data_IF_596439849019
#
_entry.id   IF_596439849019
#
_cell.length_a   1.000
_cell.length_b   1.000
_cell.length_c   1.000
_cell.angle_alpha   90.00
_cell.angle_beta   90.00
_cell.angle_gamma   90.00
#
_symmetry.space_group_name_H-M   'P 1'
#
loop_
_entity.id
_entity.type
_entity.pdbx_description
1 polymer ?
#
# COMPACT_ATOMS: atom_id res chain seq x y z
N UNK A 1 -25.50 6.24 11.93
CA UNK A 1 -24.85 6.14 10.72
C UNK A 1 -23.78 7.30 10.62
N UNK A 2 -22.34 6.26 10.38
CA UNK A 2 -21.22 7.59 10.08
C UNK A 2 -21.27 7.67 8.64
N UNK A 3 -21.15 8.83 8.18
CA UNK A 3 -21.14 9.33 6.77
C UNK A 3 -19.88 8.30 5.56
N UNK A 4 -20.26 7.91 5.04
CA UNK A 4 -19.82 6.47 4.21
C UNK A 4 -19.01 7.07 2.97
N UNK A 5 -19.36 8.03 3.03
CA UNK A 5 -18.38 9.27 1.63
C UNK A 5 -17.13 8.07 0.82
N UNK A 6 -16.28 7.31 1.75
CA UNK A 6 -14.63 6.98 1.75
C UNK A 6 -14.88 6.16 2.43
N UNK A 7 -14.31 5.02 1.18
CA UNK A 7 -13.52 4.14 1.69
C UNK A 7 -12.54 3.72 2.13
N UNK A 8 -12.39 3.61 3.71
CA UNK A 8 -10.60 4.38 4.07
C UNK A 8 -10.52 2.98 5.14
N UNK A 9 -9.01 2.30 5.28
CA UNK A 9 -8.96 1.65 6.13
C UNK A 9 -9.39 1.73 7.55
N UNK A 10 -8.91 2.79 8.16
CA UNK A 10 -9.53 3.71 9.45
C UNK A 10 -11.08 2.87 9.66
N UNK A 11 -12.59 2.87 8.48
CA UNK A 11 -13.43 2.38 8.66
C UNK A 11 -13.73 1.19 8.42
N UNK A 12 -12.70 -0.06 8.30
CA UNK A 12 -12.75 -1.59 8.47
C UNK A 12 -13.21 -1.80 9.57
N UNK A 13 -14.23 -2.82 9.89
CA UNK A 13 -14.24 -3.49 11.08
C UNK A 13 -13.87 -4.85 11.00
N UNK A 14 -13.94 -5.50 9.96
CA UNK A 14 -13.80 -6.66 9.91
C UNK A 14 -13.44 -7.05 9.12
N UNK A 15 -12.71 -8.04 8.40
CA UNK A 15 -12.59 -8.93 7.20
C UNK A 15 -12.60 -10.65 7.08
N UNK A 16 -13.34 -10.98 6.29
CA UNK A 16 -13.70 -12.45 6.11
C UNK A 16 -12.86 -12.91 5.08
N UNK A 17 -12.23 -12.27 3.94
CA UNK A 17 -11.79 -12.60 2.84
C UNK A 17 -10.26 -12.32 2.81
N UNK A 18 -9.30 -12.81 2.30
CA UNK A 18 -8.29 -13.06 1.64
C UNK A 18 -7.72 -12.64 0.45
N UNK A 19 -7.61 -11.19 -0.04
CA UNK A 19 -7.71 -11.72 -1.41
C UNK A 19 -6.19 -11.52 -2.15
N UNK A 20 -5.79 -12.47 -3.40
CA UNK A 20 -4.69 -12.37 -4.27
C UNK A 20 -4.62 -12.09 -5.42
N UNK A 21 -4.30 -11.16 -6.07
CA UNK A 21 -3.78 -10.86 -7.37
C UNK A 21 -2.81 -11.13 -8.30
N UNK A 22 -2.98 -12.04 -9.33
CA UNK A 22 -1.86 -12.72 -9.94
C UNK A 22 -2.06 -11.91 -11.52
N UNK A 23 -0.61 -11.30 -11.70
CA UNK A 23 -0.99 -10.38 -12.90
C UNK A 23 -0.12 -10.88 -14.16
N UNK A 24 0.89 -12.19 -13.99
CA UNK A 24 1.68 -12.35 -14.50
C UNK A 24 1.71 -14.00 -14.48
N UNK A 25 0.88 -14.88 -14.26
CA UNK A 25 0.90 -16.40 -14.16
C UNK A 25 0.52 -17.10 -15.48
N UNK A 26 0.86 -18.14 -15.54
CA UNK A 26 0.29 -19.36 -16.27
C UNK A 26 -0.65 -20.39 -16.58
N UNK A 27 -1.45 -20.74 -17.19
CA UNK A 27 -2.31 -21.58 -16.69
C UNK A 27 -2.38 -22.94 -16.02
N UNK A 28 -1.61 -23.60 -15.72
CA UNK A 28 -0.70 -24.66 -14.89
C UNK A 28 -1.01 -23.49 -13.28
N UNK A 29 -0.16 -22.70 -13.35
CA UNK A 29 -0.49 -22.14 -11.55
C UNK A 29 -1.94 -21.63 -11.35
N UNK A 30 -2.69 -21.49 -12.35
CA UNK A 30 -3.85 -21.29 -12.05
C UNK A 30 -5.31 -22.58 -11.99
N UNK A 31 -4.43 -23.74 -12.58
CA UNK A 31 -5.05 -25.02 -12.52
C UNK A 31 -4.77 -25.39 -10.59
N UNK A 32 -3.06 -24.73 -10.48
CA UNK A 32 -2.71 -25.41 -9.29
C UNK A 32 -3.31 -24.75 -7.87
N UNK A 33 -3.80 -23.68 -8.40
CA UNK A 33 -4.40 -22.63 -7.31
C UNK A 33 -6.15 -22.87 -6.84
N UNK A 34 -6.62 -22.89 -8.03
CA UNK A 34 -7.73 -24.07 -7.53
C UNK A 34 -7.68 -25.43 -6.93
N UNK A 35 -6.43 -25.83 -6.54
CA UNK A 35 -6.85 -27.17 -5.95
C UNK A 35 -6.38 -26.67 -4.37
N UNK A 36 -5.98 -25.92 -4.03
CA UNK A 36 -5.95 -25.09 -2.76
C UNK A 36 -7.06 -25.55 -1.80
N UNK A 37 -6.75 -26.28 -0.07
CA UNK A 37 -7.73 -26.67 0.17
C UNK A 37 -9.02 -25.94 0.74
N UNK A 38 -9.29 -24.48 0.22
CA UNK A 38 -9.88 -23.55 1.32
C UNK A 38 -11.12 -23.33 0.12
N UNK A 39 -12.37 -23.02 1.21
CA UNK A 39 -13.28 -22.20 0.32
C UNK A 39 -12.37 -20.92 -0.29
N UNK A 40 -13.17 -20.93 -1.61
CA UNK A 40 -12.61 -19.61 -2.51
C UNK A 40 -13.47 -19.46 -3.77
N UNK A 41 -13.35 -18.62 -4.31
CA UNK A 41 -13.89 -17.85 -5.91
C UNK A 41 -12.36 -17.47 -6.57
N UNK A 42 -12.23 -17.72 -7.60
CA UNK A 42 -10.81 -17.90 -8.34
C UNK A 42 -11.38 -17.91 -9.79
N UNK A 43 -11.09 -16.26 -10.17
CA UNK A 43 -11.44 -15.91 -11.70
C UNK A 43 -10.40 -15.16 -12.68
N UNK A 44 -10.82 -15.27 -13.42
CA UNK A 44 -9.80 -14.45 -14.71
C UNK A 44 -10.01 -12.67 -14.45
N UNK A 45 -9.06 -11.91 -14.63
CA UNK A 45 -9.38 -10.60 -14.87
C UNK A 45 -9.57 -9.83 -15.96
N UNK A 46 -10.31 -8.82 -16.30
CA UNK A 46 -10.50 -8.67 -17.64
C UNK A 46 -9.95 -8.02 -18.88
N UNK A 47 -8.31 -7.89 -18.28
CA UNK A 47 -7.26 -7.66 -18.53
C UNK A 47 -6.51 -9.15 -19.26
N UNK A 48 -6.80 -10.16 -18.39
CA UNK A 48 -6.29 -11.49 -18.68
C UNK A 48 -6.69 -12.15 -20.53
N UNK A 49 -5.39 -12.50 -21.15
CA UNK A 49 -5.08 -13.05 -22.66
C UNK A 49 -5.78 -12.05 -23.63
N UNK A 50 -5.50 -10.89 -22.96
CA UNK A 50 -6.19 -9.86 -24.19
C UNK A 50 -4.50 -9.62 -24.91
N UNK A 51 -4.15 -9.68 -25.99
CA UNK A 51 -3.61 -9.42 -26.97
C UNK A 51 -2.27 -9.77 -26.71
N UNK A 52 -1.88 -11.77 -26.39
CA UNK A 52 -0.73 -12.05 -26.19
C UNK A 52 -0.33 -11.78 -24.76
N UNK A 53 -1.08 -11.06 -23.73
CA UNK A 53 -0.87 -11.40 -22.13
C UNK A 53 -0.70 -12.34 -21.41
N UNK A 54 -0.33 -12.85 -20.34
CA UNK A 54 -0.21 -13.49 -19.46
C UNK A 54 -1.46 -13.69 -18.98
N UNK A 55 -1.92 -14.83 -18.27
CA UNK A 55 -3.28 -15.36 -17.72
C UNK A 55 -2.67 -14.27 -16.30
N UNK A 56 -4.14 -13.76 -16.18
CA UNK A 56 -3.87 -12.54 -14.76
C UNK A 56 -5.27 -13.28 -14.47
N UNK A 57 -5.05 -13.36 -12.97
CA UNK A 57 -6.39 -13.99 -12.09
C UNK A 57 -6.42 -13.26 -11.04
N UNK A 58 -7.67 -13.64 -9.79
CA UNK A 58 -7.87 -13.44 -9.03
C UNK A 58 -8.06 -14.75 -8.08
N UNK A 59 -7.69 -14.80 -6.64
CA UNK A 59 -8.31 -15.39 -5.69
C UNK A 59 -8.55 -14.96 -4.19
N UNK A 60 -10.04 -15.02 -4.26
CA UNK A 60 -10.35 -14.53 -2.85
C UNK A 60 -10.49 -16.23 -2.05
N UNK A 61 -10.14 -16.34 -1.12
CA UNK A 61 -9.87 -17.13 0.12
C UNK A 61 -11.04 -16.86 1.09
N UNK A 62 -11.76 -17.33 1.80
CA UNK A 62 -13.01 -17.62 2.85
C UNK A 62 -11.63 -17.73 3.79
N UNK A 63 -11.34 -16.46 5.17
CA UNK A 63 -10.65 -16.67 6.07
C UNK A 63 -11.51 -17.22 7.60
N UNK A 64 -11.05 -16.94 8.49
CA UNK A 64 -11.20 -16.88 9.74
C UNK A 64 -11.70 -15.67 10.17
N UNK A 65 -13.12 -14.52 10.73
CA UNK A 65 -13.19 -13.76 11.40
C UNK A 65 -11.87 -12.79 11.75
N UNK A 66 -11.39 -11.47 11.17
CA UNK A 66 -10.24 -11.13 11.23
C UNK A 66 -11.08 -9.51 12.09
N UNK A 67 -10.85 -9.25 13.21
CA UNK A 67 -11.26 -7.80 13.93
C UNK A 67 -10.43 -7.10 15.06
N UNK A 68 -10.72 -5.82 14.88
CA UNK A 68 -10.00 -5.08 15.95
C UNK A 68 -8.67 -4.95 16.12
N UNK A 69 -7.96 -4.54 16.76
CA UNK A 69 -6.55 -4.00 16.66
C UNK A 69 -5.88 -4.97 16.14
N UNK A 70 -5.72 -6.32 15.64
CA UNK A 70 -5.36 -7.23 14.50
C UNK A 70 -5.54 -7.06 13.35
N UNK A 71 -6.47 -6.73 13.32
CA UNK A 71 -7.38 -6.24 11.70
C UNK A 71 -6.76 -4.70 11.46
N UNK A 72 -6.40 -3.41 11.64
CA UNK A 72 -5.79 -2.56 12.00
C UNK A 72 -4.52 -2.78 11.60
N UNK A 73 -3.08 -3.40 12.45
CA UNK A 73 -2.41 -3.47 12.62
C UNK A 73 -1.85 -3.99 12.25
N UNK A 74 -1.90 -5.85 11.62
CA UNK A 74 -1.50 -7.29 11.70
C UNK A 74 -1.64 -7.19 10.35
N UNK A 75 -2.93 -7.01 9.67
CA UNK A 75 -2.92 -7.96 8.46
C UNK A 75 -1.95 -6.98 7.25
N UNK A 76 -1.76 -5.75 6.59
CA UNK A 76 -1.06 -5.17 6.24
C UNK A 76 0.56 -6.13 6.79
N UNK A 77 0.80 -6.11 7.51
CA UNK A 77 2.18 -6.30 7.69
C UNK A 77 2.24 -7.83 7.64
N UNK A 78 1.69 -8.58 7.99
CA UNK A 78 1.61 -10.34 7.59
C UNK A 78 1.20 -10.75 6.32
N UNK A 79 0.59 -9.64 5.41
CA UNK A 79 0.17 -10.12 4.24
C UNK A 79 1.26 -11.31 2.97
N UNK A 80 2.35 -10.40 3.29
CA UNK A 80 3.10 -11.26 2.00
C UNK A 80 3.22 -13.04 2.80
N UNK A 81 3.52 -12.84 4.09
CA UNK A 81 3.53 -13.98 5.13
C UNK A 81 2.27 -14.90 4.79
N UNK A 82 1.42 -14.52 5.06
CA UNK A 82 -0.01 -15.24 4.38
C UNK A 82 0.21 -15.42 3.04
N UNK A 83 0.51 -14.69 2.19
CA UNK A 83 0.46 -15.22 0.49
C UNK A 83 1.59 -16.51 0.62
N UNK A 84 2.87 -16.35 1.29
CA UNK A 84 4.12 -17.87 1.36
C UNK A 84 3.04 -19.03 1.65
N UNK A 85 2.56 -18.73 2.98
CA UNK A 85 2.27 -19.88 3.57
C UNK A 85 1.06 -20.41 2.60
N UNK A 86 0.07 -19.69 1.82
CA UNK A 86 -1.10 -20.32 1.30
C UNK A 86 0.01 -21.16 -0.35
N UNK A 87 0.74 -20.53 -0.89
CA UNK A 87 1.15 -21.04 -1.76
C UNK A 87 2.50 -21.81 -1.80
N UNK A 88 2.87 -22.55 -0.65
CA UNK A 88 3.81 -22.87 -0.26
C UNK A 88 3.39 -24.30 -0.42
N UNK A 89 2.47 -25.07 -0.23
CA UNK A 89 1.80 -26.14 -0.71
C UNK A 89 1.61 -27.10 -1.97
N UNK A 90 2.21 -25.74 -2.83
CA UNK A 90 1.96 -25.64 -4.50
C UNK A 90 3.93 -25.59 -4.71
N UNK A 91 4.53 -25.15 -4.19
CA UNK A 91 5.38 -24.99 -4.59
C UNK A 91 6.08 -24.07 -5.88
N UNK A 92 5.09 -23.13 -5.25
CA UNK A 92 4.88 -21.39 -6.17
C UNK A 92 5.01 -20.59 -5.37
N UNK A 93 6.15 -19.52 -5.90
CA UNK A 93 6.91 -18.47 -5.96
C UNK A 93 6.34 -17.90 -6.71
N UNK A 94 5.28 -16.55 -6.21
CA UNK A 94 4.73 -16.01 -7.85
C UNK A 94 4.82 -14.66 -6.85
N UNK A 95 4.72 -13.29 -7.69
CA UNK A 95 5.11 -11.98 -7.00
C UNK A 95 3.37 -11.85 -7.18
N UNK A 96 3.23 -11.24 -5.70
CA UNK A 96 1.92 -10.85 -5.53
C UNK A 96 1.51 -9.03 -5.50
N UNK A 97 0.97 -8.65 -6.30
CA UNK A 97 0.27 -7.11 -6.60
C UNK A 97 0.50 -6.75 -4.81
N UNK A 98 1.02 -6.02 -4.60
CA UNK A 98 1.59 -5.24 -3.24
C UNK A 98 0.06 -4.74 -3.09
N UNK A 99 -0.36 -4.09 -3.47
CA UNK A 99 -1.69 -2.76 -3.56
C UNK A 99 -2.92 -3.87 -2.36
N UNK A 100 -3.16 -5.24 -2.76
CA UNK A 100 -3.52 -6.37 -2.24
C UNK A 100 -3.52 -5.99 -0.83
N UNK A 101 -2.69 -5.73 -0.30
CA UNK A 101 -1.93 -5.64 1.11
C UNK A 101 -2.90 -4.65 1.53
N UNK A 102 -4.03 -3.51 1.12
CA UNK A 102 -4.78 -2.93 1.56
C UNK A 102 -6.12 -3.66 2.15
N UNK A 103 -6.69 -3.47 3.28
CA UNK A 103 -8.13 -3.90 3.56
C UNK A 103 -9.10 -3.30 2.77
N UNK A 104 -8.91 -2.17 2.18
CA UNK A 104 -10.23 -1.61 1.69
C UNK A 104 -9.70 -1.98 0.12
N UNK A 105 -9.06 -3.35 -0.29
CA UNK A 105 -8.93 -3.12 -1.64
C UNK A 105 -9.93 -3.93 -2.32
N UNK A 106 -10.76 -3.14 -3.30
CA UNK A 106 -12.09 -3.34 -4.03
C UNK A 106 -11.67 -4.45 -5.05
N UNK A 107 -11.75 -5.62 -4.98
CA UNK A 107 -11.86 -6.58 -6.29
C UNK A 107 -13.19 -6.66 -6.94
N UNK A 108 -12.56 -6.14 -7.53
CA UNK A 108 -14.45 -6.46 -9.44
C UNK A 108 -14.47 -7.51 -9.64
N UNK A 109 -15.56 -8.11 -9.74
CA UNK A 109 -16.10 -9.21 -10.01
C UNK A 109 -16.02 -9.30 -11.58
N UNK A 110 -15.38 -10.60 -12.60
CA UNK A 110 -15.26 -10.47 -13.91
C UNK A 110 -16.55 -10.33 -14.53
N UNK A 111 -16.29 -9.79 -15.79
CA UNK A 111 -17.75 -9.02 -16.20
C UNK A 111 -18.22 -10.51 -17.01
N UNK A 112 -19.37 -10.17 -17.32
CA UNK A 112 -20.52 -10.89 -18.23
C UNK A 112 -20.20 -11.79 -18.78
N UNK A 113 -19.33 -11.39 -20.10
CA UNK A 113 -18.62 -12.14 -20.99
C UNK A 113 -17.49 -13.12 -20.49
N UNK A 114 -17.43 -13.16 -19.42
CA UNK A 114 -16.25 -13.91 -18.73
C UNK A 114 -16.42 -14.55 -17.72
N UNK A 115 -17.65 -15.07 -17.18
CA UNK A 115 -18.67 -15.57 -16.18
C UNK A 115 -18.05 -17.03 -16.31
N UNK A 116 -17.31 -17.70 -17.29
CA UNK A 116 -16.86 -18.98 -17.97
C UNK A 116 -15.83 -19.16 -16.85
N UNK A 117 -14.98 -18.11 -16.65
CA UNK A 117 -13.57 -18.06 -15.98
C UNK A 117 -13.96 -17.87 -14.84
N UNK A 118 -15.43 -18.12 -14.24
CA UNK A 118 -15.26 -17.88 -12.38
C UNK A 118 -15.51 -19.26 -11.95
N UNK A 119 -14.34 -19.66 -10.98
CA UNK A 119 -14.67 -21.17 -10.40
C UNK A 119 -15.07 -20.92 -9.21
N UNK A 120 -15.62 -21.67 -8.52
CA UNK A 120 -16.38 -21.64 -6.89
C UNK A 120 -15.77 -23.10 -6.76
N UNK A 121 -15.42 -23.11 -5.32
CA UNK A 121 -15.12 -24.29 -4.62
C UNK A 121 -15.31 -23.80 -3.21
N UNK A 122 -15.82 -25.24 -2.46
CA UNK A 122 -16.28 -24.90 -0.78
C UNK A 122 -14.73 -25.92 -0.52
N UNK A 123 -14.83 -25.48 0.83
CA UNK A 123 -13.41 -26.21 1.36
C UNK A 123 -13.48 -25.63 2.59
N UNK A 124 -12.14 -25.84 3.38
CA UNK A 124 -11.95 -25.19 4.86
C UNK A 124 -11.82 -23.47 4.95
N UNK A 125 -11.96 -22.60 5.73
CA UNK A 125 -11.89 -21.43 5.81
C UNK A 125 -10.28 -21.46 6.10
N UNK A 126 -9.66 -20.70 5.86
CA UNK A 126 -8.12 -20.15 5.76
C UNK A 126 -7.55 -19.59 7.41
N UNK A 127 -6.91 -20.03 8.10
CA UNK A 127 -6.52 -18.91 9.38
C UNK A 127 -5.43 -18.31 8.86
N UNK A 128 -5.72 -16.67 9.10
CA UNK A 128 -4.70 -16.00 8.81
C UNK A 128 -3.68 -16.02 10.48
N UNK A 129 -2.23 -16.10 9.10
CA UNK A 129 -1.57 -15.76 10.56
C UNK A 129 -0.87 -14.51 10.59
N UNK A 130 -0.96 -14.10 12.05
CA UNK A 130 -0.32 -12.75 12.66
C UNK A 130 0.97 -13.17 12.46
N UNK A 131 2.10 -12.03 11.54
CA UNK A 131 3.56 -12.26 12.12
C UNK A 131 3.68 -11.22 12.98
N UNK A 132 3.68 -11.72 14.20
CA UNK A 132 3.99 -11.07 15.87
C UNK A 132 5.16 -10.06 15.21
N UNK A 133 5.02 -9.04 15.08
CA UNK A 133 6.54 -8.00 15.26
C UNK A 133 6.59 -8.39 16.92
N UNK A 134 8.75 -8.17 16.85
CA UNK A 134 8.84 -8.32 17.89
C UNK A 134 8.52 -6.92 18.42
N UNK A 135 7.42 -7.11 20.05
CA UNK A 135 6.89 -6.01 20.95
C UNK A 135 8.94 -5.66 21.57
N UNK A 136 9.04 -4.45 20.25
CA UNK A 136 9.79 -3.81 20.83
C UNK A 136 9.29 -2.84 22.10
N UNK A 137 10.08 -3.43 23.66
CA UNK A 137 9.51 -2.98 24.59
C UNK A 137 9.53 -1.25 24.84
N UNK A 138 8.62 -1.20 25.32
CA UNK A 138 7.81 0.34 25.30
C UNK A 138 9.13 1.17 25.57
N UNK A 139 9.62 1.95 24.57
CA UNK A 139 11.09 2.93 24.88
C UNK A 139 10.92 3.65 25.73
N UNK A 140 11.35 3.70 27.10
CA UNK A 140 10.58 4.40 28.69
C UNK A 140 10.76 6.02 27.85
N UNK A 141 9.62 6.39 28.52
CA UNK A 141 9.27 8.07 28.13
C UNK A 141 10.63 8.62 28.51
N UNK A 142 11.53 8.42 29.38
CA UNK A 142 12.85 8.97 29.72
C UNK A 142 13.91 8.96 27.75
N UNK A 143 13.88 7.25 27.51
CA UNK A 143 14.48 7.82 26.53
C UNK A 143 13.61 8.14 25.11
N UNK A 144 12.28 8.30 25.23
CA UNK A 144 11.55 9.13 24.47
C UNK A 144 11.86 10.44 24.01
N UNK A 145 11.90 11.04 25.62
CA UNK A 145 12.22 12.48 25.84
C UNK A 145 13.54 12.54 25.92
N UNK A 146 14.66 12.10 25.90
CA UNK A 146 15.63 12.14 25.38
C UNK A 146 15.88 12.53 24.41
N UNK A 147 15.78 11.44 23.35
CA UNK A 147 15.85 11.21 21.75
C UNK A 147 15.00 12.34 21.73
N UNK A 148 14.16 12.78 21.92
CA UNK A 148 13.10 14.49 21.32
C UNK A 148 14.32 15.24 22.07
N UNK A 149 15.04 15.84 23.26
CA UNK A 149 15.51 16.72 23.50
C UNK A 149 17.28 16.84 22.80
N UNK A 150 17.48 15.28 22.46
CA UNK A 150 19.05 15.62 21.41
C UNK A 150 18.46 15.92 20.31
N UNK A 151 17.34 15.70 19.42
CA UNK A 151 16.74 16.16 18.24
C UNK A 151 16.46 17.55 17.85
N UNK A 152 16.11 17.86 19.15
CA UNK A 152 15.99 19.30 19.25
C UNK A 152 16.78 19.98 19.30
N UNK A 153 18.12 19.40 20.07
CA UNK A 153 20.03 20.19 20.49
C UNK A 153 20.10 20.28 19.30
N UNK A 154 20.05 19.01 18.50
CA UNK A 154 20.76 18.99 17.37
C UNK A 154 19.91 19.66 16.12
N UNK A 155 19.04 20.14 16.20
CA UNK A 155 18.02 20.88 15.18
C UNK A 155 18.45 22.23 15.06
N UNK A 156 19.19 22.84 16.82
CA UNK A 156 19.84 24.04 16.79
C UNK A 156 21.01 24.08 16.29
N UNK A 157 21.51 23.28 15.98
CA UNK A 157 22.96 23.20 16.00
C UNK A 157 22.98 23.30 13.78
N UNK A 158 22.10 22.66 13.39
CA UNK A 158 22.45 22.20 11.81
C UNK A 158 22.25 23.96 10.93
N UNK A 159 23.34 23.83 10.52
CA UNK A 159 23.26 24.88 9.05
C UNK A 159 21.97 24.39 8.30
N UNK A 160 20.86 25.05 8.15
CA UNK A 160 19.51 24.98 7.57
C UNK A 160 20.21 25.12 6.06
N UNK A 161 20.51 24.32 5.09
CA UNK A 161 21.54 24.13 3.64
C UNK A 161 19.96 24.81 2.96
N UNK A 162 20.32 25.37 2.07
CA UNK A 162 19.48 25.99 1.22
C UNK A 162 18.50 24.82 0.27
N UNK A 163 17.36 25.48 0.65
CA UNK A 163 16.49 24.48 0.38
C UNK A 163 16.28 24.36 -1.20
N UNK A 164 17.03 25.69 -1.91
CA UNK A 164 16.30 25.51 -3.55
C UNK A 164 18.24 24.60 -4.11
N UNK A 165 19.01 24.97 -3.60
CA UNK A 165 20.12 23.91 -3.86
C UNK A 165 19.63 22.38 -4.07
N UNK A 166 18.67 22.07 -2.42
CA UNK A 166 18.81 20.75 -2.29
C UNK A 166 17.59 20.29 -3.43
N UNK A 167 16.60 20.69 -3.98
CA UNK A 167 15.62 20.35 -5.08
C UNK A 167 16.22 20.29 -6.45
N UNK A 168 17.50 21.69 -6.56
CA UNK A 168 18.48 21.24 -8.04
C UNK A 168 18.95 20.14 -7.94
N UNK A 169 19.83 19.59 -6.76
CA UNK A 169 20.31 18.30 -7.14
C UNK A 169 19.36 17.10 -7.06
N UNK A 170 18.09 16.61 -6.81
CA UNK A 170 17.37 15.59 -6.97
C UNK A 170 17.39 15.24 -8.31
N UNK A 171 17.55 14.33 -8.43
CA UNK A 171 17.01 13.49 -9.68
C UNK A 171 15.67 13.93 -10.59
N UNK A 172 15.39 14.27 -11.65
CA UNK A 172 13.56 14.34 -12.07
C UNK A 172 13.21 13.29 -11.55
N UNK A 173 11.93 12.90 -11.33
CA UNK A 173 10.84 11.57 -11.68
C UNK A 173 11.16 10.99 -12.50
N UNK A 174 10.98 9.19 -12.89
CA UNK A 174 10.50 8.75 -14.06
C UNK A 174 9.01 9.32 -14.00
N UNK A 175 8.52 8.99 -15.46
CA UNK A 175 6.97 9.02 -16.28
C UNK A 175 6.15 8.32 -15.09
N UNK A 176 5.25 9.22 -14.34
CA UNK A 176 4.25 8.39 -14.24
C UNK A 176 4.65 8.69 -12.01
N UNK A 177 5.87 8.73 -12.00
CA UNK A 177 6.34 8.83 -10.39
C UNK A 177 6.41 10.28 -9.80
N UNK A 178 5.62 11.33 -10.57
CA UNK A 178 5.70 12.90 -10.01
C UNK A 178 5.08 12.95 -8.82
N UNK A 179 3.99 12.20 -8.81
CA UNK A 179 2.82 12.79 -7.70
C UNK A 179 3.77 12.32 -6.06
N UNK A 180 4.20 10.94 -6.06
CA UNK A 180 5.33 10.65 -4.82
C UNK A 180 6.58 11.34 -4.78
N UNK A 181 7.39 11.69 -6.21
CA UNK A 181 8.35 12.49 -5.75
C UNK A 181 8.18 14.11 -5.13
N UNK A 182 6.95 14.47 -5.34
CA UNK A 182 6.72 16.06 -4.69
C UNK A 182 5.91 15.73 -3.29
N UNK A 183 5.61 14.77 -3.08
CA UNK A 183 5.31 14.64 -1.57
C UNK A 183 6.72 14.13 -0.89
N UNK A 184 7.15 13.40 -1.42
CA UNK A 184 9.19 13.05 -0.57
C UNK A 184 9.79 14.34 -0.84
N UNK A 185 9.13 15.56 -1.46
CA UNK A 185 10.47 16.69 -1.26
C UNK A 185 9.95 17.37 -0.68
N UNK A 186 8.39 17.76 -0.61
CA UNK A 186 7.35 18.40 0.53
C UNK A 186 7.62 18.20 2.09
N UNK A 187 7.74 16.90 2.39
CA UNK A 187 8.03 16.03 4.08
C UNK A 187 9.59 16.23 4.14
N UNK A 188 10.62 16.39 3.16
CA UNK A 188 12.23 17.00 3.45
C UNK A 188 12.05 18.73 3.75
N UNK A 189 11.11 18.96 2.87
CA UNK A 189 10.76 20.61 3.38
C UNK A 189 10.64 21.16 4.76
N UNK A 190 9.51 20.21 4.77
CA UNK A 190 8.67 20.41 6.33
C UNK A 190 9.93 19.93 7.70
N UNK A 191 10.38 18.84 7.27
CA UNK A 191 11.30 17.92 8.77
C UNK A 191 12.60 18.34 7.87
N UNK A 192 13.37 18.50 7.24
CA UNK A 192 14.98 18.78 7.75
C UNK A 192 14.97 20.55 7.18
N UNK A 193 14.19 22.02 6.78
CA UNK A 193 14.17 22.51 6.40
C UNK A 193 13.08 23.82 7.16
N UNK A 194 12.64 22.56 7.87
CA UNK A 194 11.37 23.64 8.74
C UNK A 194 10.78 24.78 7.94
N UNK A 195 10.52 24.43 6.97
CA UNK A 195 9.97 25.25 5.93
C UNK A 195 8.07 25.44 6.81
N UNK A 196 7.83 26.31 6.66
CA UNK A 196 5.64 26.35 6.40
C UNK A 196 5.45 26.51 5.34
N UNK A 197 4.55 26.06 5.78
CA UNK A 197 3.35 25.58 4.06
C UNK A 197 2.99 26.54 3.33
N UNK A 198 2.90 27.77 2.93
CA UNK A 198 3.15 28.72 2.51
C UNK A 198 4.49 29.07 1.92
N UNK A 199 5.40 29.15 2.62
CA UNK A 199 7.04 29.22 1.87
C UNK A 199 7.50 27.90 1.39
N UNK A 200 6.97 26.74 1.42
CA UNK A 200 6.77 25.45 1.03
C UNK A 200 6.10 25.41 -0.40
N UNK A 201 4.93 25.57 -0.39
CA UNK A 201 4.34 26.33 -1.55
C UNK A 201 4.58 26.68 -2.82
N UNK A 202 4.86 28.15 -2.30
CA UNK A 202 5.84 29.00 -3.20
C UNK A 202 7.26 28.74 -3.73
N UNK A 203 8.17 27.56 -3.14
CA UNK A 203 9.24 27.01 -3.47
C UNK A 203 9.14 25.67 -4.49
N UNK A 204 8.02 25.21 -4.35
CA UNK A 204 7.76 23.64 -5.11
C UNK A 204 6.94 23.69 -6.34
N UNK A 205 6.07 24.77 -6.40
CA UNK A 205 4.77 25.17 -7.52
C UNK A 205 5.55 25.47 -9.06
N UNK A 206 6.85 25.86 -9.17
CA UNK A 206 7.81 25.76 -10.32
C UNK A 206 8.37 24.48 -10.63
N UNK A 207 8.92 23.92 -9.71
CA UNK A 207 9.44 22.48 -9.29
C UNK A 207 8.49 21.25 -10.01
N UNK A 208 7.50 21.86 -9.11
CA UNK A 208 5.90 21.00 -9.98
C UNK A 208 6.16 21.57 -11.01
N UNK A 209 5.53 22.47 -11.83
CA UNK A 209 5.06 22.74 -13.53
C UNK A 209 6.07 21.93 -14.07
N UNK A 210 7.44 22.45 -13.85
CA UNK A 210 8.49 21.61 -14.37
C UNK A 210 8.27 20.21 -14.96
N UNK A 211 8.05 19.49 -13.81
CA UNK A 211 7.62 18.07 -14.00
C UNK A 211 6.34 17.55 -14.31
N UNK A 212 5.66 18.13 -14.65
CA UNK A 212 4.16 18.23 -15.48
C UNK A 212 3.14 18.52 -14.65
N UNK A 213 3.05 18.81 -13.41
CA UNK A 213 1.98 19.00 -12.50
C UNK A 213 1.48 20.30 -12.39
N UNK A 214 0.05 20.56 -12.51
CA UNK A 214 -0.33 21.59 -12.47
C UNK A 214 -0.45 22.19 -10.66
N UNK A 215 -0.29 23.75 -10.87
CA UNK A 215 -0.25 24.54 -9.82
C UNK A 215 -1.19 24.11 -8.73
N UNK A 216 -2.46 23.75 -8.87
CA UNK A 216 -3.88 23.02 -7.84
C UNK A 216 -3.29 22.00 -7.60
N UNK A 217 -2.35 20.69 -8.25
CA UNK A 217 -2.57 19.34 -7.99
C UNK A 217 -0.64 19.44 -6.66
N UNK A 218 -0.27 20.67 -7.45
CA UNK A 218 1.09 20.97 -6.37
C UNK A 218 0.80 21.43 -5.31
N UNK A 219 0.11 22.42 -4.56
CA UNK A 219 -0.54 22.92 -4.27
C UNK A 219 -1.23 22.06 -2.28
N UNK A 220 -2.42 21.00 -3.78
CA UNK A 220 -3.00 20.15 -2.93
C UNK A 220 -2.17 19.42 -2.05
N UNK A 221 -0.95 18.69 -2.83
CA UNK A 221 -0.13 18.05 -2.60
C UNK A 221 0.93 18.37 -1.20
N UNK A 222 1.11 19.45 -1.55
CA UNK A 222 1.95 20.28 -0.38
C UNK A 222 0.95 19.98 1.06
N UNK A 223 -0.40 20.95 1.31
CA UNK A 223 -1.68 20.89 1.57
C UNK A 223 -1.49 19.51 2.43
N UNK A 224 -1.79 18.21 1.72
CA UNK A 224 -2.09 17.14 2.16
C UNK A 224 -1.02 17.06 3.07
N UNK A 225 0.39 16.70 2.98
CA UNK A 225 1.67 16.33 3.14
C UNK A 225 1.75 17.56 4.78
N UNK A 226 1.45 18.68 4.95
CA UNK A 226 1.77 19.30 6.38
C UNK A 226 0.30 19.30 7.08
N UNK A 227 -1.10 18.54 6.76
CA UNK A 227 -2.24 17.81 7.24
C UNK A 227 -2.22 16.59 7.63
N UNK A 228 -1.26 15.85 7.57
CA UNK A 228 -0.83 14.24 7.85
C UNK A 228 0.74 14.24 8.29
#
# INVERSE_FOLDING_TARGET
>A
MKDNSKASSKNGVSQQVFGMDFDNATDEQLALVKTLPYEMIVYETPSSRIDGKPVKFRALIHMETIQGEEFHNGYRDSYEENCKRILAPLGMEIEQDRSCKNINRIFFLPPMDKLETFFYKEGTKYQFYYQRKPTVAPKSSILLEAQRAARTALAGAKTIGNPESYISKIPLPAVGEGHNYLVGITLKMKDKFQMDEDTCITTLVPHALHIGHTEEQAIRIVKWAYNN
#
